data_IF_549597562283
#
_entry.id   IF_549597562283
#
_cell.length_a   1.000
_cell.length_b   1.000
_cell.length_c   1.000
_cell.angle_alpha   90.00
_cell.angle_beta   90.00
_cell.angle_gamma   90.00
#
_symmetry.space_group_name_H-M   'P 1'
#
loop_
_entity.id
_entity.type
_entity.pdbx_description
1 polymer ?
#
# COMPACT_ATOMS: atom_id res chain seq x y z
N UNK A 1 -8.68 -3.76 0.30
CA UNK A 1 -7.90 -2.83 -0.06
C UNK A 1 -6.72 -2.80 0.95
N UNK A 2 -5.63 -2.30 0.19
CA UNK A 2 -3.95 -2.48 1.01
C UNK A 2 -3.80 -0.55 0.49
N UNK A 3 -2.81 0.22 1.51
CA UNK A 3 -1.98 1.24 1.14
C UNK A 3 -0.60 0.97 1.61
N UNK A 4 0.21 1.52 0.59
CA UNK A 4 1.41 1.43 0.44
C UNK A 4 2.13 3.11 0.84
N UNK A 5 2.39 2.99 2.03
CA UNK A 5 2.44 4.59 2.35
C UNK A 5 3.45 4.85 2.94
N UNK A 6 4.30 6.20 2.81
CA UNK A 6 5.79 6.86 3.65
C UNK A 6 5.05 7.01 5.00
N UNK A 7 6.04 7.61 5.91
CA UNK A 7 6.44 7.82 7.10
C UNK A 7 5.48 8.92 7.44
N UNK A 8 4.00 9.31 8.27
CA UNK A 8 3.38 9.74 8.74
C UNK A 8 3.67 10.97 9.48
N UNK A 9 5.17 10.83 9.85
CA UNK A 9 5.64 12.11 9.87
C UNK A 9 5.73 13.08 9.15
N UNK A 10 5.27 12.94 8.02
CA UNK A 10 5.48 13.94 6.61
C UNK A 10 3.74 13.66 6.27
N UNK A 11 3.14 15.40 6.41
CA UNK A 11 2.23 15.59 6.29
C UNK A 11 1.71 15.46 4.96
N UNK A 12 1.71 15.29 4.56
CA UNK A 12 0.69 14.12 3.14
C UNK A 12 0.76 13.18 2.84
N UNK A 13 2.13 12.28 3.46
CA UNK A 13 1.33 10.85 3.62
C UNK A 13 0.19 10.51 4.83
N UNK A 14 0.21 11.26 6.06
CA UNK A 14 -0.70 11.67 6.60
C UNK A 14 -2.07 11.89 6.37
N UNK A 15 -2.33 12.91 5.14
CA UNK A 15 -3.52 13.55 4.48
C UNK A 15 -3.68 11.86 3.33
N UNK A 16 -2.75 11.27 2.45
CA UNK A 16 -3.20 10.20 2.07
C UNK A 16 -3.89 9.52 2.56
N UNK A 17 -3.38 8.87 4.02
CA UNK A 17 -4.13 7.83 4.78
C UNK A 17 -5.17 8.27 5.60
N UNK A 18 -5.18 9.85 6.16
CA UNK A 18 -6.52 9.46 6.23
C UNK A 18 -7.66 9.79 4.96
N UNK A 19 -7.22 9.85 3.73
CA UNK A 19 -8.16 10.06 2.73
C UNK A 19 -8.73 8.40 2.50
N UNK A 20 -7.72 7.57 2.52
CA UNK A 20 -8.00 5.65 2.38
C UNK A 20 -9.04 5.13 3.73
N UNK A 21 -8.73 5.84 4.64
CA UNK A 21 -9.37 5.50 6.09
C UNK A 21 -10.90 5.89 5.64
N UNK A 22 -11.03 6.98 5.05
CA UNK A 22 -12.34 7.81 5.35
C UNK A 22 -13.08 7.20 4.12
N UNK A 23 -12.81 6.75 2.98
CA UNK A 23 -13.05 5.73 1.64
C UNK A 23 -13.53 4.77 2.31
N UNK A 24 -12.89 3.79 3.04
CA UNK A 24 -12.93 2.53 3.59
C UNK A 24 -14.05 2.62 4.30
N UNK A 25 -14.41 3.96 5.26
CA UNK A 25 -15.56 4.02 5.89
C UNK A 25 -16.66 4.29 5.58
N UNK A 26 -16.34 4.98 4.57
CA UNK A 26 -17.35 5.18 3.76
C UNK A 26 -18.05 4.15 3.41
N UNK A 27 -17.83 3.21 2.45
CA UNK A 27 -18.41 1.82 2.06
C UNK A 27 -18.41 1.08 3.27
N UNK A 28 -18.22 1.06 4.41
CA UNK A 28 -17.72 -0.16 5.87
C UNK A 28 -16.85 -1.31 5.42
N UNK A 29 -16.19 -0.78 4.42
CA UNK A 29 -14.84 -1.64 4.11
C UNK A 29 -14.04 -1.37 5.39
N UNK A 30 -13.61 -2.93 6.42
CA UNK A 30 -12.92 -3.01 7.09
C UNK A 30 -12.14 -3.34 6.63
N UNK A 31 -10.62 -2.44 6.22
CA UNK A 31 -9.09 -3.03 6.39
C UNK A 31 -7.93 -1.98 7.15
N UNK A 32 -7.33 -2.67 7.31
CA UNK A 32 -6.30 -2.08 8.29
C UNK A 32 -4.91 -2.27 7.61
N UNK A 33 -4.48 -2.21 6.33
CA UNK A 33 -3.09 -3.01 5.36
C UNK A 33 -3.08 -2.00 4.94
N UNK A 34 -2.15 -1.59 5.81
CA UNK A 34 -1.06 -0.28 5.81
C UNK A 34 -0.08 -0.53 5.93
N UNK A 35 1.22 -0.52 4.65
CA UNK A 35 2.76 -0.52 4.99
C UNK A 35 3.25 0.56 4.97
N UNK A 36 4.18 0.94 5.56
CA UNK A 36 4.85 2.14 5.50
C UNK A 36 6.59 1.87 4.78
N UNK A 37 6.70 2.87 3.94
CA UNK A 37 8.02 2.62 3.57
C UNK A 37 9.07 4.08 3.50
N UNK A 38 9.86 3.53 3.84
CA UNK A 38 11.16 4.85 4.02
C UNK A 38 11.87 5.41 2.55
N UNK A 39 11.70 4.78 1.88
CA UNK A 39 12.58 5.09 0.58
C UNK A 39 10.89 5.39 -0.60
N UNK A 40 11.66 5.74 -1.77
CA UNK A 40 10.68 6.16 -3.04
C UNK A 40 11.15 5.28 -3.93
N UNK A 41 11.76 3.88 -3.64
CA UNK A 41 12.23 3.04 -4.87
C UNK A 41 11.43 2.05 -5.06
N UNK A 42 11.87 1.60 -6.52
CA UNK A 42 11.23 0.12 -7.01
C UNK A 42 11.40 -0.80 -5.78
N UNK A 43 12.49 -1.27 -5.59
CA UNK A 43 12.67 -2.17 -4.32
C UNK A 43 11.49 -2.32 -3.31
N UNK A 44 11.69 -0.67 -2.38
CA UNK A 44 10.78 -0.96 -1.46
C UNK A 44 8.88 -0.91 -1.65
N UNK A 45 8.39 -0.74 -3.30
CA UNK A 45 7.36 -1.33 -3.47
C UNK A 45 7.35 -3.00 -3.72
N UNK A 46 7.89 -3.57 -4.39
CA UNK A 46 7.90 -4.72 -4.42
C UNK A 46 7.86 -5.46 -2.61
N UNK A 47 8.92 -4.71 -1.87
CA UNK A 47 9.09 -5.49 -0.70
C UNK A 47 7.94 -5.38 -0.07
N UNK A 48 7.17 -4.18 -0.09
CA UNK A 48 5.66 -4.01 0.54
C UNK A 48 4.53 -4.55 0.00
N UNK A 49 4.81 -4.82 -1.27
CA UNK A 49 3.42 -6.03 -1.87
C UNK A 49 4.32 -7.20 -1.33
N UNK A 50 4.99 -7.82 -1.31
CA UNK A 50 5.82 -9.10 -0.04
C UNK A 50 4.95 -8.85 1.10
N UNK A 51 5.04 -7.84 1.77
CA UNK A 51 4.63 -8.13 3.01
C UNK A 51 3.09 -8.49 3.09
N UNK A 52 2.20 -7.35 2.38
CA UNK A 52 0.94 -7.12 2.26
C UNK A 52 0.43 -8.58 1.75
N UNK A 53 0.64 -9.74 0.86
CA UNK A 53 0.89 -10.91 0.31
C UNK A 53 1.02 -11.62 1.93
N UNK A 54 1.78 -11.36 2.72
CA UNK A 54 2.33 -12.28 3.68
C UNK A 54 1.52 -12.41 4.16
N UNK A 55 0.14 -11.51 4.50
CA UNK A 55 -1.16 -11.42 5.63
C UNK A 55 -1.71 -12.11 5.57
N UNK A 56 -2.59 -12.90 6.18
CA UNK A 56 -3.79 -13.72 6.26
C UNK A 56 -5.12 -13.33 4.99
N UNK A 57 -5.34 -12.18 5.03
CA UNK A 57 -6.05 -11.35 4.22
C UNK A 57 -5.46 -10.92 2.64
N UNK A 58 -5.27 -11.47 1.71
CA UNK A 58 -5.11 -10.70 0.33
C UNK A 58 -6.28 -9.49 0.56
N UNK A 59 -5.41 -8.28 0.04
CA UNK A 59 -6.13 -7.61 -0.93
C UNK A 59 -6.77 -7.55 -2.26
N UNK A 60 -8.06 -7.22 -2.93
CA UNK A 60 -8.01 -7.59 -4.00
C UNK A 60 -7.57 -5.92 -4.72
N UNK A 61 -7.26 -5.10 -3.92
CA UNK A 61 -6.73 -3.79 -4.55
C UNK A 61 -5.97 -3.16 -3.88
N UNK A 62 -4.93 -2.56 -4.53
CA UNK A 62 -3.62 -1.69 -3.41
C UNK A 62 -3.20 -0.06 -4.18
N UNK A 63 -3.37 0.91 -2.95
CA UNK A 63 -3.29 2.04 -3.56
C UNK A 63 -1.80 2.32 -3.26
N UNK A 64 -1.04 2.74 -4.23
CA UNK A 64 0.78 2.82 -3.85
C UNK A 64 0.99 5.21 -3.48
N UNK A 65 1.54 4.90 -2.79
CA UNK A 65 1.80 6.62 -2.42
C UNK A 65 2.40 7.26 -3.86
N UNK A 66 2.98 6.92 -4.71
CA UNK A 66 3.90 7.26 -5.75
C UNK A 66 4.10 6.10 -6.49
N UNK A 67 4.30 6.75 -7.81
CA UNK A 67 4.32 6.08 -9.19
C UNK A 67 5.57 4.92 -9.46
N UNK A 68 6.57 4.94 -8.97
CA UNK A 68 7.82 4.36 -8.78
C UNK A 68 7.48 2.71 -7.59
N UNK A 69 6.71 3.38 -6.18
CA UNK A 69 6.37 1.54 -5.52
C UNK A 69 5.31 1.24 -6.38
N UNK A 70 4.23 1.94 -7.49
CA UNK A 70 3.25 0.88 -7.64
C UNK A 70 4.19 0.55 -8.97
N UNK A 71 5.10 0.25 -9.54
CA UNK A 71 5.66 -0.01 -10.26
C UNK A 71 6.40 -1.40 -9.85
N UNK A 72 6.96 -1.25 -8.71
CA UNK A 72 7.51 -1.93 -7.88
C UNK A 72 6.66 -3.40 -7.30
N UNK A 73 5.97 -2.52 -6.58
CA UNK A 73 4.13 -3.47 -6.68
C UNK A 73 4.34 -4.79 -7.26
N UNK A 74 3.39 -4.17 -8.80
CA UNK A 74 2.86 -4.60 -9.39
C UNK A 74 3.84 -5.36 -10.54
N UNK A 75 5.76 -5.03 -10.43
CA UNK A 75 6.57 -6.36 -10.59
C UNK A 75 6.46 -7.51 -9.76
N UNK A 76 6.53 -7.00 -8.29
CA UNK A 76 6.59 -8.18 -7.31
C UNK A 76 4.75 -9.44 -7.79
N UNK A 77 3.80 -8.55 -8.01
CA UNK A 77 2.17 -9.20 -7.94
C UNK A 77 2.66 -10.13 -8.87
N UNK A 78 3.40 -10.23 -10.52
CA UNK A 78 3.46 -10.59 -11.40
C UNK A 78 3.99 -11.82 -11.21
N UNK A 79 5.19 -11.55 -10.54
CA UNK A 79 6.45 -12.52 -9.97
C UNK A 79 5.54 -13.68 -9.00
N UNK A 80 4.33 -13.25 -8.33
CA UNK A 80 3.72 -14.16 -7.40
C UNK A 80 2.65 -14.94 -7.87
N UNK A 81 2.50 -14.37 -9.10
CA UNK A 81 0.88 -14.60 -10.08
C UNK A 81 -0.09 -14.19 -10.03
N UNK A 82 -0.15 -13.23 -9.11
CA UNK A 82 -1.37 -12.38 -8.93
C UNK A 82 -1.73 -11.35 -10.09
#
# INVERSE_FOLDING_TARGET
>A
MALINHDTKLSYAKKRQLGFERALSEDNINSNNIVYVKAHSFHDGAEALAEICSKPSMPDAIIAASDILAIGAMHQAKKNGH
#
